data_IF_038801451615
#
_entry.id   IF_038801451615
#
_cell.length_a   1.000
_cell.length_b   1.000
_cell.length_c   1.000
_cell.angle_alpha   90.00
_cell.angle_beta   90.00
_cell.angle_gamma   90.00
#
_symmetry.space_group_name_H-M   'P 1'
#
loop_
_entity.id
_entity.type
_entity.pdbx_description
1 polymer ?
#
# COMPACT_ATOMS: atom_id res chain seq x y z
N UNK A 1 8.25 25.89 -32.58
CA UNK A 1 6.77 25.37 -31.54
C UNK A 1 6.08 24.72 -32.08
N UNK A 2 5.77 23.72 -31.96
CA UNK A 2 4.52 22.19 -32.83
C UNK A 2 3.65 22.80 -31.95
N UNK A 3 2.68 22.48 -32.96
CA UNK A 3 0.95 22.63 -32.22
C UNK A 3 0.28 21.80 -31.38
N UNK A 4 -0.40 22.46 -30.01
CA UNK A 4 -0.89 21.31 -29.25
C UNK A 4 -1.82 20.00 -29.81
N UNK A 5 -1.44 19.00 -29.72
CA UNK A 5 -2.61 17.75 -29.75
C UNK A 5 -3.87 18.32 -29.29
N UNK A 6 -5.09 17.93 -30.15
CA UNK A 6 -6.34 17.82 -29.37
C UNK A 6 -6.68 16.97 -28.70
N UNK A 7 -7.18 17.09 -27.61
CA UNK A 7 -7.53 16.18 -26.54
C UNK A 7 -9.10 15.90 -26.58
N UNK A 8 -8.96 14.44 -26.58
CA UNK A 8 -10.29 13.68 -27.65
C UNK A 8 -11.00 13.30 -25.74
N UNK A 9 -12.15 13.31 -25.69
CA UNK A 9 -12.83 12.93 -24.63
C UNK A 9 -12.70 11.21 -23.88
N UNK A 10 -12.23 11.57 -22.84
CA UNK A 10 -12.45 9.58 -22.36
C UNK A 10 -12.84 9.41 -21.34
N UNK A 11 -14.06 8.72 -21.38
CA UNK A 11 -14.77 8.26 -19.99
C UNK A 11 -14.14 7.88 -19.02
N UNK A 12 -13.04 6.80 -19.03
CA UNK A 12 -12.20 6.51 -17.77
C UNK A 12 -11.36 7.73 -17.40
N UNK A 13 -10.82 8.62 -18.10
CA UNK A 13 -10.13 9.90 -17.63
C UNK A 13 -11.41 10.56 -16.71
N UNK A 14 -12.37 11.21 -17.41
CA UNK A 14 -13.67 11.76 -16.64
C UNK A 14 -13.86 11.29 -15.83
N UNK A 15 -14.27 9.62 -15.17
CA UNK A 15 -14.20 9.49 -14.04
C UNK A 15 -13.53 9.48 -13.15
N UNK A 16 -12.20 9.22 -13.30
CA UNK A 16 -11.05 9.11 -12.59
C UNK A 16 -10.33 10.72 -12.20
N UNK A 17 -11.06 11.66 -12.60
CA UNK A 17 -10.90 13.04 -12.56
C UNK A 17 -11.85 13.30 -11.51
N UNK A 18 -13.14 13.45 -11.57
CA UNK A 18 -13.77 13.42 -10.83
C UNK A 18 -13.86 12.56 -9.60
N UNK A 19 -13.83 11.50 -9.28
CA UNK A 19 -13.05 10.98 -8.33
C UNK A 19 -11.87 11.53 -7.43
N UNK A 20 -10.86 11.78 -8.18
CA UNK A 20 -9.78 12.88 -7.28
C UNK A 20 -10.16 13.73 -6.79
N UNK A 21 -11.00 14.43 -7.56
CA UNK A 21 -12.08 16.26 -6.93
C UNK A 21 -12.65 15.41 -5.64
N UNK A 22 -13.25 14.30 -5.48
CA UNK A 22 -14.04 14.07 -3.78
C UNK A 22 -12.78 13.58 -3.40
N UNK A 23 -12.16 12.64 -3.42
CA UNK A 23 -11.24 11.96 -2.56
C UNK A 23 -9.86 12.27 -2.55
N UNK A 24 -9.37 12.79 -3.30
CA UNK A 24 -8.21 13.83 -3.66
C UNK A 24 -7.31 12.32 -4.72
N UNK A 25 -6.06 12.78 -4.23
CA UNK A 25 -5.11 12.23 -5.61
C UNK A 25 -4.49 11.10 -4.93
N UNK A 26 -4.26 10.18 -5.11
CA UNK A 26 -3.41 9.14 -4.00
C UNK A 26 -1.89 9.59 -4.52
N UNK A 27 -1.38 9.05 -3.31
CA UNK A 27 0.39 9.18 -3.03
C UNK A 27 1.05 8.64 -4.54
N UNK A 28 2.06 9.77 -5.12
CA UNK A 28 2.54 9.09 -5.65
C UNK A 28 3.85 7.93 -6.08
N UNK A 29 4.02 8.19 -4.72
CA UNK A 29 5.30 6.50 -4.01
C UNK A 29 4.01 5.83 -3.19
N UNK A 30 4.24 4.25 -2.87
CA UNK A 30 3.95 4.24 -1.94
C UNK A 30 5.29 2.82 -1.11
N UNK A 31 5.81 3.49 -0.29
CA UNK A 31 7.05 3.22 0.82
C UNK A 31 6.70 1.42 0.44
N UNK A 32 7.45 0.91 -0.14
CA UNK A 32 7.43 -0.30 0.41
C UNK A 32 8.34 -1.10 1.28
N UNK A 33 8.08 -1.53 2.55
CA UNK A 33 8.33 -1.76 3.48
C UNK A 33 9.86 -2.58 3.41
N UNK A 34 10.38 -2.45 4.11
CA UNK A 34 11.72 -3.00 4.01
C UNK A 34 11.76 -3.90 4.27
N UNK A 35 12.68 -5.31 3.43
CA UNK A 35 12.55 -6.73 3.90
C UNK A 35 12.65 -7.06 5.40
N UNK A 36 13.61 -6.49 6.13
CA UNK A 36 14.06 -6.88 7.98
C UNK A 36 12.22 -6.60 8.52
N UNK A 37 11.88 -4.90 8.09
CA UNK A 37 10.33 -5.16 8.54
C UNK A 37 9.46 -5.91 8.11
N UNK A 38 9.54 -6.70 6.63
CA UNK A 38 8.44 -7.42 6.27
C UNK A 38 8.64 -8.94 7.26
N UNK A 39 9.98 -8.86 7.44
CA UNK A 39 10.27 -10.44 7.76
C UNK A 39 9.65 -10.33 9.43
N UNK A 40 9.88 -8.85 9.96
CA UNK A 40 9.44 -9.38 11.24
C UNK A 40 7.83 -9.36 11.70
N UNK A 41 6.94 -8.59 10.07
CA UNK A 41 5.08 -9.02 10.32
C UNK A 41 5.08 -10.71 10.12
N UNK A 42 5.75 -10.93 8.94
CA UNK A 42 5.37 -12.30 8.36
C UNK A 42 6.83 -12.93 8.88
N UNK A 43 7.29 -13.78 9.83
CA UNK A 43 8.22 -14.71 9.62
C UNK A 43 8.28 -15.67 9.06
N UNK A 44 8.78 -16.25 8.41
CA UNK A 44 9.21 -17.33 7.39
C UNK A 44 9.14 -18.89 7.97
N UNK A 45 9.02 -18.61 9.57
CA UNK A 45 8.97 -20.11 10.03
C UNK A 45 7.61 -20.00 11.40
N UNK A 46 7.29 -21.17 11.48
CA UNK A 46 5.80 -21.39 12.16
C UNK A 46 6.65 -21.22 13.74
N UNK A 47 5.50 -20.63 14.43
CA UNK A 47 6.36 -20.31 16.08
C UNK A 47 6.50 -21.50 16.35
N UNK A 48 7.94 -21.42 17.53
CA UNK A 48 8.11 -22.44 18.20
C UNK A 48 7.43 -22.30 19.55
N UNK A 49 7.26 -23.79 20.09
CA UNK A 49 6.35 -23.97 22.07
C UNK A 49 7.05 -22.76 22.65
N UNK A 50 7.86 -22.43 22.70
CA UNK A 50 8.94 -21.10 23.46
C UNK A 50 7.36 -19.88 22.98
N UNK A 51 7.80 -19.34 21.77
CA UNK A 51 6.61 -18.62 21.29
C UNK A 51 5.19 -18.34 21.75
N UNK A 52 4.85 -19.63 21.41
CA UNK A 52 3.77 -19.94 22.02
C UNK A 52 3.37 -19.96 23.53
N UNK A 53 4.23 -20.45 24.31
CA UNK A 53 4.12 -20.24 25.89
C UNK A 53 4.10 -18.55 26.06
N UNK A 54 4.98 -17.89 25.43
CA UNK A 54 5.33 -16.26 25.77
C UNK A 54 4.23 -15.54 25.41
N UNK A 55 3.29 -16.05 24.25
CA UNK A 55 2.23 -15.88 23.75
C UNK A 55 0.60 -15.81 24.39
N UNK A 56 0.80 -17.00 25.06
CA UNK A 56 -0.60 -17.41 25.74
C UNK A 56 -0.50 -17.21 27.24
N UNK A 57 0.32 -17.27 27.96
CA UNK A 57 0.54 -16.86 29.29
C UNK A 57 1.58 -16.68 30.39
N UNK A 58 1.76 -15.89 31.34
CA UNK A 58 2.19 -16.03 32.49
C UNK A 58 3.83 -14.86 32.39
N UNK A 59 3.70 -14.01 32.09
CA UNK A 59 4.51 -12.90 32.42
C UNK A 59 4.40 -11.59 32.65
N UNK A 60 4.20 -10.82 33.84
CA UNK A 60 3.52 -9.21 34.11
C UNK A 60 3.63 -8.45 32.66
#
# INVERSE_FOLDING_TARGET
>A
MSKPKKQVFSKIKAVKANARERVGTPPPERVLPDPKQKLAASPKHKPTLADLLNSTGEDQ
#
